data_IF_600999358698
#
_entry.id   IF_600999358698
#
_cell.length_a   1.000
_cell.length_b   1.000
_cell.length_c   1.000
_cell.angle_alpha   90.00
_cell.angle_beta   90.00
_cell.angle_gamma   90.00
#
_symmetry.space_group_name_H-M   'P 1'
#
loop_
_entity.id
_entity.type
_entity.pdbx_description
1 polymer ?
#
# COMPACT_ATOMS: atom_id res chain seq x y z
N UNK A 1 21.55 19.65 -10.84
CA UNK A 1 20.97 21.16 -11.20
C UNK A 1 20.41 20.98 -12.51
N UNK A 2 19.63 22.63 -13.10
CA UNK A 2 19.66 22.70 -14.09
C UNK A 2 20.12 23.97 -14.19
N UNK A 3 21.22 23.96 -15.19
CA UNK A 3 22.00 25.51 -15.40
C UNK A 3 21.44 25.69 -17.28
N UNK A 4 21.49 27.24 -17.38
CA UNK A 4 21.47 27.98 -18.46
C UNK A 4 20.15 27.57 -19.01
N UNK A 5 19.09 27.92 -18.13
CA UNK A 5 17.68 27.51 -18.72
C UNK A 5 17.30 29.23 -18.46
N UNK A 6 15.76 29.54 -19.35
CA UNK A 6 15.29 30.62 -19.58
C UNK A 6 14.11 30.65 -18.37
N UNK A 7 14.35 32.11 -17.55
CA UNK A 7 13.21 32.10 -16.47
C UNK A 7 12.47 32.81 -17.30
N UNK A 8 11.18 32.76 -17.21
CA UNK A 8 9.85 33.35 -18.09
C UNK A 8 8.46 33.68 -16.76
N UNK A 9 7.92 34.57 -17.30
CA UNK A 9 6.92 34.71 -16.34
C UNK A 9 5.56 34.16 -16.70
N UNK A 10 5.13 33.83 -15.23
CA UNK A 10 4.07 32.99 -15.23
C UNK A 10 2.76 33.23 -16.15
N UNK A 11 2.37 32.80 -16.62
CA UNK A 11 1.34 32.52 -17.66
C UNK A 11 -0.34 32.19 -16.67
N UNK A 12 -0.89 32.05 -17.51
CA UNK A 12 -2.51 31.89 -17.20
C UNK A 12 -2.85 30.35 -17.27
N UNK A 13 -1.66 29.96 -18.24
CA UNK A 13 -2.17 28.37 -18.62
C UNK A 13 -0.91 27.86 -17.20
N UNK A 14 0.09 27.92 -16.27
CA UNK A 14 0.53 27.73 -15.53
C UNK A 14 0.25 27.06 -14.35
N UNK A 15 0.45 25.71 -14.18
CA UNK A 15 0.01 25.04 -13.13
C UNK A 15 0.52 25.25 -12.01
N UNK A 16 1.85 25.38 -11.96
CA UNK A 16 2.50 25.61 -10.68
C UNK A 16 2.50 26.49 -9.26
N UNK A 17 3.18 26.61 -8.28
CA UNK A 17 3.01 27.16 -7.59
C UNK A 17 3.73 28.72 -7.37
N UNK A 18 5.43 28.27 -8.17
CA UNK A 18 5.71 28.94 -8.15
C UNK A 18 5.52 30.88 -8.75
N UNK A 19 6.26 32.08 -8.80
CA UNK A 19 5.76 33.17 -9.68
C UNK A 19 6.34 32.98 -10.68
N UNK A 20 7.32 32.02 -11.69
CA UNK A 20 7.90 31.53 -12.58
C UNK A 20 7.75 30.41 -13.37
N UNK A 21 8.09 30.46 -14.79
CA UNK A 21 7.84 29.29 -15.06
C UNK A 21 9.61 29.26 -15.53
N UNK A 22 10.15 27.82 -15.85
CA UNK A 22 11.49 27.47 -16.52
C UNK A 22 11.27 27.15 -17.52
N UNK A 23 11.85 27.54 -18.57
CA UNK A 23 11.61 27.12 -20.12
C UNK A 23 13.47 26.76 -20.65
N UNK A 24 13.74 25.32 -20.55
CA UNK A 24 14.54 24.63 -21.52
C UNK A 24 15.08 25.05 -23.03
N UNK A 25 16.32 25.33 -23.13
CA UNK A 25 16.95 26.02 -24.29
C UNK A 25 17.84 25.11 -24.66
N UNK A 26 17.95 25.12 -25.85
CA UNK A 26 19.33 24.08 -26.70
C UNK A 26 20.55 23.88 -25.58
N UNK A 27 21.17 24.94 -25.19
CA UNK A 27 22.29 24.79 -24.52
C UNK A 27 22.33 24.80 -22.64
N UNK A 28 20.77 24.20 -21.98
CA UNK A 28 20.73 24.19 -21.01
C UNK A 28 21.46 22.39 -20.89
N UNK A 29 22.10 22.63 -19.26
CA UNK A 29 22.03 21.04 -19.34
C UNK A 29 21.30 20.50 -17.88
N UNK A 30 20.96 19.38 -18.04
CA UNK A 30 20.45 18.75 -16.38
C UNK A 30 21.49 17.59 -15.95
N UNK A 31 22.47 18.37 -14.89
CA UNK A 31 23.08 17.33 -14.22
C UNK A 31 22.58 16.46 -13.21
N UNK A 32 21.58 16.56 -12.79
CA UNK A 32 20.56 15.20 -12.25
C UNK A 32 19.27 15.13 -12.52
N UNK A 33 18.34 14.19 -12.09
CA UNK A 33 16.87 14.54 -12.48
C UNK A 33 15.82 13.94 -10.90
N UNK A 34 16.92 13.67 -10.59
CA UNK A 34 16.58 13.25 -8.97
C UNK A 34 16.21 11.99 -8.84
N UNK A 35 15.77 10.92 -8.15
CA UNK A 35 15.36 10.02 -7.88
C UNK A 35 13.63 9.92 -8.29
N UNK A 36 13.58 8.90 -9.39
CA UNK A 36 12.11 8.82 -9.75
C UNK A 36 11.74 8.28 -8.70
N UNK A 37 10.45 9.29 -7.72
CA UNK A 37 9.95 8.43 -6.78
C UNK A 37 8.62 8.64 -7.14
N UNK A 38 7.71 7.57 -8.08
CA UNK A 38 6.67 7.53 -8.73
C UNK A 38 5.59 7.29 -6.99
N UNK A 39 4.73 8.47 -7.13
CA UNK A 39 4.18 8.53 -5.97
C UNK A 39 2.60 7.72 -6.40
N UNK A 40 3.04 6.19 -6.25
CA UNK A 40 1.95 5.41 -6.47
C UNK A 40 0.42 6.07 -6.03
N UNK A 41 -0.55 6.55 -6.42
CA UNK A 41 -1.42 6.77 -5.93
C UNK A 41 -2.12 6.10 -4.69
N UNK A 42 -2.42 5.62 -3.56
CA UNK A 42 -2.77 4.89 -3.03
C UNK A 42 -4.62 4.58 -3.15
N UNK A 43 -4.87 3.81 -3.54
CA UNK A 43 -6.21 3.34 -4.05
C UNK A 43 -7.30 2.68 -3.30
N UNK A 44 -8.20 2.86 -2.74
CA UNK A 44 -8.94 2.54 -1.69
C UNK A 44 -10.09 1.57 -2.42
N UNK A 45 -9.81 0.44 -2.08
CA UNK A 45 -9.92 -1.21 -3.06
C UNK A 45 -10.89 -2.04 -1.93
N UNK A 46 -11.65 -2.79 -2.53
CA UNK A 46 -12.57 -3.68 -2.00
C UNK A 46 -12.44 -5.19 -2.54
N UNK A 47 -12.83 -6.13 -1.67
CA UNK A 47 -11.55 -7.60 -2.33
C UNK A 47 -12.04 -7.83 -3.26
N UNK A 48 -13.61 -7.59 -3.55
CA UNK A 48 -13.65 -7.75 -5.06
C UNK A 48 -12.83 -7.23 -5.99
N UNK A 49 -12.32 -6.38 -5.70
CA UNK A 49 -11.64 -5.30 -6.90
C UNK A 49 -9.78 -5.42 -6.63
N UNK A 50 -9.74 -6.49 -5.66
CA UNK A 50 -7.98 -6.92 -5.15
C UNK A 50 -7.46 -6.84 -6.67
N UNK A 51 -7.77 -8.00 -7.30
CA UNK A 51 -7.39 -8.40 -8.68
C UNK A 51 -6.85 -7.72 -9.63
N UNK A 52 -8.02 -6.74 -9.63
CA UNK A 52 -7.55 -5.21 -10.81
C UNK A 52 -6.95 -3.81 -9.78
N UNK A 53 -6.31 -4.19 -9.26
CA UNK A 53 -5.02 -3.17 -8.95
C UNK A 53 -3.24 -4.26 -7.79
N UNK A 54 -3.16 -5.20 -8.63
CA UNK A 54 -1.98 -5.77 -8.59
C UNK A 54 -0.59 -4.59 -9.42
N UNK A 55 0.14 -4.35 -8.22
CA UNK A 55 1.39 -3.74 -8.58
C UNK A 55 1.38 -2.67 -7.81
N UNK A 56 0.17 -2.13 -6.93
CA UNK A 56 -0.62 -0.30 -6.57
C UNK A 56 -0.35 -0.65 -5.17
N UNK A 57 -0.06 0.84 -4.73
CA UNK A 57 -0.08 0.46 -3.05
C UNK A 57 -1.82 0.90 -3.32
N UNK A 58 -2.41 -0.25 -2.12
CA UNK A 58 -3.44 -0.25 -1.78
C UNK A 58 -4.12 -0.08 -0.53
N UNK A 59 -5.37 1.13 -0.30
CA UNK A 59 -5.67 1.15 1.14
C UNK A 59 -7.58 -0.32 1.09
N UNK A 60 -7.41 -0.81 2.33
CA UNK A 60 -8.26 -1.64 2.17
C UNK A 60 -8.62 -2.01 3.43
N UNK A 61 -10.15 -2.36 3.71
CA UNK A 61 -10.28 -2.53 5.15
C UNK A 61 -10.59 -4.16 5.56
N UNK A 62 -10.26 -4.62 6.32
CA UNK A 62 -10.90 -6.40 6.69
C UNK A 62 -10.52 -6.57 7.94
N UNK A 63 -11.38 -7.55 8.36
CA UNK A 63 -11.24 -8.65 9.91
C UNK A 63 -10.35 -9.18 10.02
N UNK A 64 -9.42 -9.09 11.35
CA UNK A 64 -8.33 -9.88 11.17
C UNK A 64 -8.88 -11.43 11.67
N UNK A 65 -8.29 -12.46 10.64
CA UNK A 65 -8.76 -13.64 10.55
C UNK A 65 -7.84 -14.58 11.44
N UNK A 66 -6.57 -14.58 11.59
CA UNK A 66 -5.73 -15.01 11.90
C UNK A 66 -4.77 -13.90 12.84
N UNK A 67 -3.94 -14.67 13.90
CA UNK A 67 -3.18 -13.76 14.56
C UNK A 67 -1.83 -13.79 14.01
N UNK A 68 -1.18 -12.59 14.24
CA UNK A 68 0.26 -12.21 13.29
C UNK A 68 1.35 -13.53 13.80
N UNK A 69 2.12 -13.90 12.83
CA UNK A 69 2.88 -15.16 13.29
C UNK A 69 4.44 -14.40 12.94
N UNK A 70 4.89 -14.38 13.52
CA UNK A 70 6.42 -14.28 13.01
C UNK A 70 6.63 -15.45 12.50
N UNK A 71 7.74 -14.74 11.08
CA UNK A 71 8.52 -15.44 10.68
C UNK A 71 10.29 -15.52 9.94
N UNK A 72 11.14 -15.85 10.99
CA UNK A 72 12.23 -15.47 10.79
C UNK A 72 12.96 -16.02 9.75
N UNK A 73 12.94 -14.72 8.67
CA UNK A 73 13.75 -14.86 7.68
C UNK A 73 14.87 -14.40 7.77
N UNK A 74 16.13 -14.93 7.62
CA UNK A 74 17.65 -14.91 7.62
C UNK A 74 18.52 -13.27 7.44
N UNK A 75 16.85 -12.45 6.12
CA UNK A 75 17.80 -11.26 6.12
C UNK A 75 16.92 -10.08 6.33
N UNK A 76 15.69 -10.32 7.03
CA UNK A 76 14.66 -9.51 7.33
C UNK A 76 13.01 -10.34 8.52
N UNK A 77 13.34 -9.61 9.45
CA UNK A 77 11.95 -9.94 10.21
C UNK A 77 11.08 -9.98 9.65
N UNK A 78 10.09 -11.13 9.02
CA UNK A 78 8.66 -10.52 9.05
C UNK A 78 7.72 -11.19 9.48
N UNK A 79 6.33 -10.68 9.71
CA UNK A 79 5.22 -11.15 10.21
C UNK A 79 3.94 -11.13 9.67
N UNK A 80 3.38 -12.26 9.01
CA UNK A 80 2.29 -12.51 7.80
C UNK A 80 0.78 -12.56 9.07
N UNK A 81 -0.19 -12.71 8.60
CA UNK A 81 -1.46 -12.69 9.04
C UNK A 81 -2.39 -12.56 7.38
N UNK A 82 -3.56 -13.27 7.80
CA UNK A 82 -4.58 -13.46 7.26
C UNK A 82 -5.88 -12.25 7.74
N UNK A 83 -6.92 -11.46 6.73
CA UNK A 83 -7.78 -10.75 6.84
C UNK A 83 -8.80 -10.93 5.71
N UNK A 84 -10.25 -10.59 6.32
CA UNK A 84 -11.39 -11.39 5.47
C UNK A 84 -12.50 -10.28 5.26
N UNK A 85 -13.13 -9.99 4.71
CA UNK A 85 -14.50 -9.56 4.64
C UNK A 85 -15.59 -10.36 5.22
N UNK A 86 -15.43 -11.51 5.16
CA UNK A 86 -16.33 -12.55 5.74
C UNK A 86 -16.94 -13.45 4.64
N UNK A 87 -16.55 -13.13 3.66
CA UNK A 87 -16.44 -14.12 2.46
C UNK A 87 -14.51 -14.55 1.90
N UNK A 88 -13.97 -13.44 1.34
CA UNK A 88 -12.87 -13.36 0.47
C UNK A 88 -11.71 -13.34 1.59
N UNK A 89 -10.62 -13.98 1.42
CA UNK A 89 -9.23 -14.02 2.41
C UNK A 89 -8.16 -13.03 1.40
N UNK A 90 -7.45 -12.44 2.17
CA UNK A 90 -6.30 -11.62 1.70
C UNK A 90 -5.12 -12.19 2.96
N UNK A 91 -4.35 -12.62 1.92
CA UNK A 91 -2.60 -12.35 2.95
C UNK A 91 -2.19 -10.58 3.08
N UNK A 92 -1.65 -11.02 4.33
CA UNK A 92 -0.37 -9.36 4.85
C UNK A 92 0.28 -10.10 5.02
N UNK A 93 1.29 -9.25 4.87
CA UNK A 93 2.74 -9.07 5.36
C UNK A 93 3.36 -8.12 5.48
N UNK A 94 4.02 -7.67 6.96
CA UNK A 94 4.97 -6.98 7.16
C UNK A 94 5.99 -6.71 7.88
N UNK A 95 7.51 -6.28 7.51
CA UNK A 95 8.49 -6.26 7.86
C UNK A 95 9.03 -5.62 8.90
N UNK A 96 8.96 -6.34 10.30
CA UNK A 96 8.72 -5.49 11.45
C UNK A 96 9.81 -6.38 12.11
N UNK A 97 10.52 -5.96 13.37
CA UNK A 97 10.53 -6.84 14.44
C UNK A 97 10.14 -6.12 16.01
N UNK A 98 8.77 -6.00 15.57
CA UNK A 98 7.67 -5.57 16.89
C UNK A 98 6.78 -6.71 16.32
N UNK A 99 6.62 -7.28 18.15
CA UNK A 99 5.43 -8.27 18.27
C UNK A 99 4.17 -7.09 18.14
N UNK A 100 3.02 -8.16 17.37
CA UNK A 100 2.25 -7.22 16.67
C UNK A 100 0.85 -7.61 17.15
N UNK A 101 -0.06 -7.20 18.52
CA UNK A 101 -0.90 -7.52 19.20
C UNK A 101 -2.38 -7.04 18.65
N UNK A 102 -2.45 -7.28 18.17
CA UNK A 102 -4.16 -6.95 17.10
C UNK A 102 -4.94 -7.93 17.37
N UNK A 103 -6.49 -7.61 18.04
CA UNK A 103 -7.59 -8.68 18.33
C UNK A 103 -7.73 -9.47 17.10
N UNK A 104 -8.13 -10.89 17.30
CA UNK A 104 -8.78 -11.58 16.35
C UNK A 104 -9.83 -11.00 15.94
N UNK A 105 -10.39 -10.82 15.10
CA UNK A 105 -12.28 -10.14 14.33
C UNK A 105 -12.00 -9.05 14.59
N UNK A 106 -10.91 -7.54 14.87
CA UNK A 106 -10.87 -6.40 15.03
C UNK A 106 -10.78 -6.28 13.62
N UNK A 107 -11.59 -4.80 13.15
CA UNK A 107 -11.45 -4.10 11.81
C UNK A 107 -10.17 -3.40 12.31
N UNK A 108 -9.49 -3.88 10.67
CA UNK A 108 -8.85 -3.11 10.21
C UNK A 108 -8.61 -2.31 8.82
N UNK A 109 -7.55 -1.30 8.96
CA UNK A 109 -7.74 -0.17 7.73
C UNK A 109 -6.31 -0.47 7.35
N UNK A 110 -5.65 -0.95 6.59
CA UNK A 110 -4.50 -1.07 5.98
C UNK A 110 -4.28 -0.66 4.81
N UNK A 111 -2.83 -0.11 4.57
CA UNK A 111 -2.02 0.57 3.45
C UNK A 111 -1.07 -0.06 2.71
N UNK A 112 -1.35 -0.95 2.01
CA UNK A 112 0.45 -1.73 1.67
C UNK A 112 0.45 -2.02 0.06
N UNK A 113 1.50 -2.19 -0.48
CA UNK A 113 1.83 -2.88 -2.15
C UNK A 113 1.01 -4.13 -2.07
N UNK A 114 0.65 -4.42 -3.46
CA UNK A 114 -0.83 -5.71 -3.67
C UNK A 114 0.42 -6.38 -4.79
N UNK A 115 0.71 -7.76 -4.38
CA UNK A 115 1.60 -8.63 -5.19
C UNK A 115 0.96 -9.71 -4.96
N UNK A 116 1.51 -10.52 -5.90
CA UNK A 116 0.63 -11.67 -6.09
C UNK A 116 1.99 -13.04 -6.49
N UNK A 117 1.92 -13.76 -5.26
CA UNK A 117 3.11 -14.60 -4.78
C UNK A 117 2.46 -16.34 -4.01
N UNK A 118 3.25 -17.13 -4.29
CA UNK A 118 2.48 -18.27 -3.79
C UNK A 118 0.99 -18.66 -4.20
N UNK A 119 0.54 -18.48 -5.96
CA UNK A 119 -0.72 -18.35 -6.02
C UNK A 119 -1.95 -17.99 -5.39
N UNK A 120 -1.51 -17.00 -4.38
CA UNK A 120 -2.73 -16.21 -3.30
C UNK A 120 -2.06 -14.69 -3.70
N UNK A 121 -3.03 -13.65 -3.18
CA UNK A 121 -2.87 -12.33 -2.90
C UNK A 121 -2.20 -11.79 -1.64
N UNK A 122 -0.90 -11.14 -1.69
CA UNK A 122 -0.29 -10.65 -0.63
C UNK A 122 -0.40 -8.96 -0.41
N UNK A 123 -0.30 -8.51 0.71
CA UNK A 123 -0.06 -6.99 0.64
C UNK A 123 0.63 -7.04 1.36
N UNK A 124 1.45 -6.46 1.78
CA UNK A 124 3.22 -6.07 1.82
C UNK A 124 3.24 -4.76 2.36
N UNK A 125 3.35 -4.53 3.79
CA UNK A 125 2.93 -3.36 4.45
C UNK A 125 4.28 -3.05 5.27
N UNK A 126 5.01 -2.26 4.39
CA UNK A 126 6.28 -1.59 5.17
C UNK A 126 6.52 -0.73 6.32
N UNK A 127 4.98 -0.34 7.32
CA UNK A 127 5.40 0.29 8.11
C UNK A 127 4.21 -0.32 9.73
N UNK A 128 4.54 -0.91 10.83
CA UNK A 128 3.31 -0.73 11.52
C UNK A 128 1.66 0.23 11.67
N UNK A 129 2.19 1.62 11.12
CA UNK A 129 1.46 2.86 11.15
C UNK A 129 0.36 2.22 10.13
N UNK A 130 0.61 1.79 8.65
CA UNK A 130 0.50 1.69 7.91
C UNK A 130 -1.17 0.44 8.23
N UNK A 131 -1.02 0.18 9.34
CA UNK A 131 -2.56 -0.33 9.79
C UNK A 131 -2.82 0.03 11.05
N UNK A 132 -4.58 0.61 11.18
CA UNK A 132 -5.11 1.35 12.05
C UNK A 132 -6.49 0.25 12.33
N UNK A 133 -6.60 0.42 13.74
CA UNK A 133 -7.72 -0.67 14.11
C UNK A 133 -9.26 0.59 14.13
N UNK A 134 -10.03 -0.11 13.52
CA UNK A 134 -11.23 0.35 13.28
C UNK A 134 -12.26 0.42 14.36
N UNK A 135 -12.20 1.21 15.29
CA UNK A 135 -13.12 1.37 16.88
C UNK A 135 -14.24 0.60 16.47
N UNK A 136 -15.42 -0.25 17.66
CA UNK A 136 -16.43 -0.40 17.34
C UNK A 136 -16.94 -1.29 16.32
N UNK A 137 -16.32 -1.96 15.53
CA UNK A 137 -16.34 -3.30 14.17
C UNK A 137 -15.44 -4.44 14.84
N UNK A 138 -16.37 -5.26 14.96
CA UNK A 138 -15.46 -6.70 14.92
C UNK A 138 -16.47 -7.53 14.69
N UNK A 139 -15.61 -8.87 13.69
CA UNK A 139 -16.21 -10.60 13.62
C UNK A 139 -16.45 -10.83 14.50
N UNK A 140 -17.61 -11.94 14.37
CA UNK A 140 -17.23 -12.94 15.47
C UNK A 140 -16.31 -14.00 14.63
N UNK A 141 -16.33 -15.08 15.81
CA UNK A 141 -15.38 -16.28 15.26
C UNK A 141 -16.06 -17.00 14.06
N UNK A 142 -17.07 -17.16 14.26
CA UNK A 142 -18.24 -18.05 12.97
C UNK A 142 -17.82 -17.50 11.69
N UNK A 143 -18.35 -15.89 11.33
CA UNK A 143 -18.29 -15.43 10.13
C UNK A 143 -16.67 -15.58 9.71
N UNK A 144 -15.43 -15.03 10.64
CA UNK A 144 -14.41 -15.26 10.31
C UNK A 144 -13.36 -16.49 9.86
N UNK A 145 -14.48 -17.61 10.32
CA UNK A 145 -13.83 -19.01 9.61
C UNK A 145 -14.78 -19.19 7.99
N UNK A 146 -15.61 -18.48 7.94
CA UNK A 146 -16.00 -18.65 6.73
C UNK A 146 -15.67 -17.80 5.53
N UNK A 147 -14.83 -16.47 6.23
CA UNK A 147 -14.24 -15.68 5.14
C UNK A 147 -13.06 -16.60 4.99
N UNK A 148 -13.29 -17.38 4.06
CA UNK A 148 -11.90 -18.12 3.76
C UNK A 148 -11.63 -18.63 2.16
N UNK A 149 -12.63 -17.78 1.50
CA UNK A 149 -12.41 -18.09 -0.01
C UNK A 149 -10.97 -17.18 -0.25
N UNK A 150 -10.37 -17.76 -1.32
CA UNK A 150 -8.87 -17.37 -2.53
C UNK A 150 -10.10 -16.01 -3.17
N UNK A 151 -8.94 -15.29 -3.64
CA UNK A 151 -9.23 -14.51 -4.58
C UNK A 151 -8.35 -14.52 -5.67
N UNK A 152 -8.80 -15.27 -6.69
CA UNK A 152 -8.34 -15.77 -8.15
C UNK A 152 -7.64 -14.65 -8.60
N UNK A 153 -6.66 -15.05 -9.05
CA UNK A 153 -6.47 -14.08 -10.84
C UNK A 153 -6.87 -14.41 -12.08
N UNK A 154 -8.03 -14.43 -12.34
CA UNK A 154 -8.49 -14.61 -13.91
C UNK A 154 -7.70 -13.77 -14.90
#
# INVERSE_FOLDING_TARGET
MITDAQIIAKSRFSQGTAPFDINLILTSEIEKLGTFVPTKKIKKVTFDNVKHSLGNIINIQGYLRSTFRYINNKTTPESVATITDGQWKLIISISTSETLNFERGAKLDITGELDYKDDDFHINISNIKNISVIEGSTMDLEDLIKGSKRIVRN
#
